data_IF_680543079130
#
_entry.id   IF_680543079130
#
_cell.length_a   1.000
_cell.length_b   1.000
_cell.length_c   1.000
_cell.angle_alpha   90.00
_cell.angle_beta   90.00
_cell.angle_gamma   90.00
#
_symmetry.space_group_name_H-M   'P 1'
#
loop_
_entity.id
_entity.type
_entity.pdbx_description
1 polymer ?
#
# COMPACT_ATOMS: atom_id res chain seq x y z
N UNK A 1 23.93 77.74 -27.75
CA UNK A 1 24.81 78.72 -27.61
C UNK A 1 25.20 78.41 -26.08
N UNK A 2 26.15 78.14 -26.13
CA UNK A 2 26.79 78.73 -24.68
C UNK A 2 26.64 78.64 -23.08
N UNK A 3 26.88 77.90 -22.15
CA UNK A 3 28.44 77.91 -21.89
C UNK A 3 28.17 77.41 -20.20
N UNK A 4 29.04 76.30 -19.71
CA UNK A 4 29.84 76.29 -18.82
C UNK A 4 29.49 76.27 -17.51
N UNK A 5 30.13 75.57 -16.43
CA UNK A 5 31.35 75.46 -15.57
C UNK A 5 31.23 73.88 -14.74
N UNK A 6 32.11 73.35 -14.68
CA UNK A 6 33.56 72.55 -14.22
C UNK A 6 33.71 73.72 -13.15
N UNK A 7 34.33 73.05 -11.56
CA UNK A 7 35.93 71.90 -12.01
C UNK A 7 35.93 71.84 -9.99
N UNK A 8 36.31 70.33 -9.97
CA UNK A 8 37.33 70.12 -9.44
C UNK A 8 37.23 68.94 -7.92
N UNK A 9 38.07 68.43 -8.00
CA UNK A 9 39.32 67.80 -8.08
C UNK A 9 40.14 66.81 -6.72
N UNK A 10 40.13 65.54 -7.38
CA UNK A 10 41.47 64.96 -6.52
C UNK A 10 41.38 64.61 -5.07
N UNK A 11 41.88 63.30 -4.38
CA UNK A 11 43.22 63.00 -4.64
C UNK A 11 42.93 61.10 -4.07
N UNK A 12 43.87 60.82 -4.53
CA UNK A 12 45.05 59.76 -4.92
C UNK A 12 45.43 58.39 -4.02
N UNK A 13 45.95 57.14 -3.44
CA UNK A 13 46.42 56.42 -4.86
C UNK A 13 46.92 54.73 -4.17
N UNK A 14 46.77 54.13 -5.37
CA UNK A 14 48.05 53.09 -5.05
C UNK A 14 48.17 52.43 -4.36
N UNK A 15 49.20 50.99 -4.51
CA UNK A 15 49.37 50.02 -5.38
C UNK A 15 50.06 49.23 -4.79
N UNK A 16 50.12 47.65 -5.84
CA UNK A 16 51.27 46.42 -4.83
C UNK A 16 50.81 45.55 -4.48
N UNK A 17 50.48 44.32 -4.78
CA UNK A 17 51.66 43.21 -5.59
C UNK A 17 50.75 41.63 -5.65
N UNK A 18 50.80 41.73 -6.50
CA UNK A 18 52.07 40.77 -7.31
C UNK A 18 52.16 38.99 -7.19
N UNK A 19 51.91 38.39 -7.94
CA UNK A 19 52.87 36.92 -8.40
C UNK A 19 51.98 35.64 -8.75
N UNK A 20 51.87 35.50 -9.66
CA UNK A 20 51.53 33.89 -10.52
C UNK A 20 52.95 33.37 -10.57
N UNK A 21 53.65 32.32 -11.03
CA UNK A 21 52.92 30.89 -10.97
C UNK A 21 54.60 30.17 -11.17
N UNK A 22 54.37 28.53 -10.86
CA UNK A 22 55.30 27.83 -11.26
C UNK A 22 54.88 26.26 -11.33
N UNK A 23 55.52 25.66 -12.52
CA UNK A 23 55.06 24.19 -12.98
C UNK A 23 56.68 23.81 -12.15
N UNK A 24 57.12 22.15 -11.60
CA UNK A 24 57.77 21.03 -12.34
C UNK A 24 57.43 19.99 -11.38
N UNK A 25 57.18 18.68 -11.82
CA UNK A 25 57.96 17.92 -12.18
C UNK A 25 59.21 17.19 -11.85
N UNK A 26 58.65 15.35 -12.01
CA UNK A 26 59.47 14.40 -11.81
C UNK A 26 60.36 14.01 -10.57
N UNK A 27 59.89 12.80 -9.51
CA UNK A 27 60.72 11.42 -10.20
C UNK A 27 60.24 10.06 -9.27
N UNK A 28 60.28 9.25 -9.49
CA UNK A 28 60.68 7.83 -9.17
C UNK A 28 61.75 7.84 -8.90
N UNK A 29 62.37 6.59 -8.69
CA UNK A 29 61.90 5.28 -8.40
C UNK A 29 62.51 4.31 -7.26
N UNK A 30 62.18 3.10 -6.53
CA UNK A 30 62.59 1.50 -5.91
C UNK A 30 62.34 1.75 -4.97
N UNK A 31 61.78 0.78 -3.91
CA UNK A 31 61.72 -0.97 -4.63
C UNK A 31 61.59 -1.79 -2.64
N UNK A 32 61.27 -2.42 -2.43
CA UNK A 32 61.89 -3.57 -1.28
C UNK A 32 60.45 -4.39 -1.18
N UNK A 33 60.06 -5.44 -1.79
CA UNK A 33 60.77 -6.83 -1.13
C UNK A 33 60.34 -7.11 0.54
N UNK A 34 59.43 -8.09 0.81
CA UNK A 34 59.52 -9.71 0.69
C UNK A 34 58.03 -10.38 1.19
N UNK A 35 57.80 -11.37 0.65
CA UNK A 35 57.41 -12.28 0.73
C UNK A 35 55.99 -12.73 1.74
N UNK A 36 54.76 -13.27 1.43
CA UNK A 36 54.80 -14.97 1.35
C UNK A 36 54.85 -15.19 2.79
N UNK A 37 53.93 -16.43 3.37
CA UNK A 37 53.31 -17.17 3.11
C UNK A 37 52.01 -17.98 3.70
N UNK A 38 51.30 -18.63 3.24
CA UNK A 38 50.40 -19.60 3.62
C UNK A 38 50.66 -20.53 5.33
N UNK A 39 50.03 -20.82 6.01
CA UNK A 39 50.40 -21.75 6.82
C UNK A 39 50.16 -23.25 5.80
N UNK A 40 51.18 -23.66 5.79
CA UNK A 40 51.15 -25.68 5.36
C UNK A 40 51.30 -26.42 6.63
N UNK A 41 50.00 -27.65 6.36
CA UNK A 41 50.55 -28.67 7.51
C UNK A 41 52.29 -29.06 7.74
N UNK A 42 52.41 -29.23 8.88
CA UNK A 42 52.88 -30.57 9.24
C UNK A 42 52.87 -31.05 10.69
N UNK A 43 52.99 -32.41 11.08
CA UNK A 43 53.10 -33.36 11.69
C UNK A 43 54.55 -33.03 12.72
N UNK A 44 54.48 -33.34 14.14
CA UNK A 44 55.05 -33.99 14.61
C UNK A 44 54.69 -34.27 16.12
N UNK A 45 54.83 -34.52 17.24
CA UNK A 45 55.51 -35.98 17.11
C UNK A 45 54.86 -36.89 18.48
N UNK A 46 54.91 -37.91 18.50
CA UNK A 46 55.41 -39.16 19.41
C UNK A 46 54.73 -39.16 20.90
N UNK A 47 54.26 -40.26 20.84
CA UNK A 47 54.66 -41.02 22.06
C UNK A 47 53.84 -42.70 21.77
N UNK A 48 55.08 -43.53 21.59
CA UNK A 48 55.59 -45.05 21.97
C UNK A 48 54.38 -45.78 22.58
N UNK A 49 53.81 -46.93 22.64
CA UNK A 49 55.29 -47.98 22.28
C UNK A 49 53.79 -49.46 21.86
N UNK A 50 55.09 -50.41 21.65
CA UNK A 50 55.13 -51.50 21.45
C UNK A 50 54.03 -52.24 21.37
N UNK A 51 53.98 -53.22 20.07
CA UNK A 51 53.68 -54.58 20.14
C UNK A 51 54.72 -55.41 18.78
N UNK A 52 55.56 -55.88 19.43
CA UNK A 52 55.96 -57.35 18.90
C UNK A 52 55.77 -58.05 17.36
N UNK A 53 56.50 -57.83 16.60
CA UNK A 53 56.67 -58.68 15.63
C UNK A 53 57.58 -60.40 16.05
N UNK A 54 56.40 -61.61 16.28
CA UNK A 54 57.04 -63.06 15.68
C UNK A 54 55.38 -63.74 15.32
N UNK A 55 55.29 -64.45 14.12
CA UNK A 55 55.62 -65.97 13.24
C UNK A 55 54.65 -65.73 12.42
N UNK A 56 55.38 -65.83 10.88
CA UNK A 56 55.48 -66.82 9.41
C UNK A 56 54.91 -68.23 10.39
N UNK A 57 53.67 -68.92 9.97
CA UNK A 57 53.52 -69.85 9.62
C UNK A 57 52.01 -70.34 9.50
N UNK A 58 52.14 -70.71 7.72
CA UNK A 58 51.30 -71.50 6.66
C UNK A 58 49.72 -70.37 6.32
N UNK A 59 50.14 -70.14 5.06
CA UNK A 59 48.95 -69.79 4.28
C UNK A 59 48.14 -71.44 3.88
N UNK A 60 46.84 -71.27 4.40
CA UNK A 60 45.96 -72.45 3.50
C UNK A 60 45.77 -72.10 2.04
N UNK A 61 45.62 -73.03 1.44
CA UNK A 61 44.92 -72.76 0.23
C UNK A 61 43.64 -71.68 -0.13
N UNK A 62 44.37 -70.85 -0.97
CA UNK A 62 42.77 -70.08 -1.79
C UNK A 62 42.11 -71.25 -2.67
N UNK A 63 41.12 -71.72 -2.20
CA UNK A 63 40.14 -72.20 -3.23
C UNK A 63 39.80 -70.70 -4.04
N UNK A 64 39.51 -71.36 -5.53
CA UNK A 64 39.32 -70.14 -6.64
C UNK A 64 37.55 -70.08 -6.01
N UNK A 65 37.22 -69.12 -5.72
CA UNK A 65 35.84 -68.80 -5.49
C UNK A 65 35.07 -68.19 -7.25
N UNK A 66 34.37 -69.14 -7.45
CA UNK A 66 33.79 -68.81 -8.31
C UNK A 66 32.41 -67.63 -8.51
N UNK A 67 32.59 -66.49 -9.48
CA UNK A 67 32.02 -65.38 -9.23
C UNK A 67 30.65 -64.95 -8.93
N UNK A 68 29.69 -66.28 -8.67
CA UNK A 68 28.47 -66.25 -8.71
C UNK A 68 27.81 -66.76 -7.28
N UNK A 69 27.92 -66.67 -6.33
CA UNK A 69 26.64 -66.94 -5.46
C UNK A 69 25.32 -66.85 -5.91
N UNK A 70 24.76 -67.48 -6.17
CA UNK A 70 23.43 -67.49 -6.12
C UNK A 70 22.42 -67.63 -4.91
N UNK A 71 21.80 -66.01 -5.03
CA UNK A 71 21.30 -65.35 -3.80
C UNK A 71 20.35 -66.79 -3.52
N UNK A 72 19.96 -66.68 -2.18
CA UNK A 72 18.74 -67.98 -1.99
C UNK A 72 17.65 -67.28 -2.48
N UNK A 73 16.30 -68.07 -2.52
CA UNK A 73 15.45 -67.45 -3.20
C UNK A 73 14.45 -66.69 -2.08
N UNK A 74 14.91 -66.87 -0.74
CA UNK A 74 14.38 -65.94 0.20
C UNK A 74 15.07 -64.36 0.08
N UNK A 75 16.58 -64.64 0.03
CA UNK A 75 17.36 -63.31 -0.26
C UNK A 75 16.85 -62.29 -1.34
N UNK A 76 16.76 -63.14 -2.62
CA UNK A 76 16.02 -62.95 -3.77
C UNK A 76 14.75 -62.07 -3.73
N UNK A 77 13.98 -62.49 -2.78
CA UNK A 77 13.05 -61.82 -2.42
C UNK A 77 12.55 -60.94 -1.28
N UNK A 78 13.81 -60.45 -0.63
CA UNK A 78 13.62 -60.03 0.30
C UNK A 78 13.11 -58.81 0.01
N UNK A 79 12.03 -57.76 -0.02
CA UNK A 79 11.70 -56.85 -0.25
C UNK A 79 11.39 -56.08 0.74
N UNK A 80 12.22 -56.21 2.10
CA UNK A 80 12.19 -55.24 3.26
C UNK A 80 12.20 -53.37 3.35
N UNK A 81 13.67 -53.31 2.63
CA UNK A 81 14.19 -52.31 2.07
C UNK A 81 13.58 -51.23 1.24
N UNK A 82 13.25 -51.82 0.22
CA UNK A 82 12.03 -51.35 -0.55
C UNK A 82 10.62 -51.13 0.06
N UNK A 83 10.45 -51.60 0.61
CA UNK A 83 9.38 -51.24 1.65
C UNK A 83 9.33 -49.94 2.49
N UNK A 84 10.48 -50.28 3.21
CA UNK A 84 11.13 -49.25 3.93
C UNK A 84 11.43 -48.19 3.53
N UNK A 85 12.44 -48.50 2.24
CA UNK A 85 12.31 -46.81 1.36
C UNK A 85 11.29 -46.42 1.09
N UNK A 86 10.31 -46.84 0.30
CA UNK A 86 8.80 -46.60 -0.02
C UNK A 86 7.97 -45.62 0.98
N UNK A 87 7.96 -46.44 2.43
CA UNK A 87 7.65 -45.61 3.65
C UNK A 87 8.51 -44.62 3.97
N UNK A 88 9.62 -44.22 4.08
CA UNK A 88 10.29 -43.63 4.25
C UNK A 88 9.86 -42.14 2.98
N UNK A 89 10.06 -42.43 2.09
CA UNK A 89 9.24 -41.62 0.89
C UNK A 89 7.84 -41.12 1.15
N UNK A 90 6.96 -41.66 1.46
CA UNK A 90 5.58 -41.58 1.43
C UNK A 90 6.21 -40.54 2.96
N UNK A 91 6.34 -41.18 4.08
CA UNK A 91 6.46 -39.79 5.22
C UNK A 91 7.08 -38.86 4.77
N UNK A 92 8.13 -38.38 4.08
CA UNK A 92 8.90 -37.49 4.20
C UNK A 92 7.94 -36.65 2.80
N UNK A 93 7.01 -37.08 1.84
CA UNK A 93 6.10 -36.49 1.00
C UNK A 93 5.16 -36.07 1.76
N UNK A 94 4.34 -36.51 2.53
CA UNK A 94 3.34 -36.07 3.84
C UNK A 94 3.84 -34.87 4.29
N UNK A 95 5.49 -34.97 5.16
CA UNK A 95 5.44 -33.57 5.49
C UNK A 95 5.52 -32.77 4.47
N UNK A 96 6.58 -32.77 3.44
CA UNK A 96 7.01 -31.55 2.25
C UNK A 96 5.49 -30.88 2.31
N UNK A 97 4.55 -31.90 2.11
CA UNK A 97 2.95 -31.39 1.66
C UNK A 97 2.65 -30.60 2.84
N UNK A 98 2.67 -30.96 4.49
CA UNK A 98 2.13 -30.40 5.45
C UNK A 98 3.00 -28.84 5.66
N UNK A 99 4.38 -28.85 5.28
CA UNK A 99 5.38 -28.07 5.45
C UNK A 99 5.03 -26.87 4.21
N UNK A 100 4.84 -26.96 2.74
CA UNK A 100 4.36 -26.51 2.29
C UNK A 100 2.78 -26.18 2.46
N UNK A 101 1.62 -26.24 3.10
CA UNK A 101 0.33 -25.97 3.73
C UNK A 101 0.66 -24.73 4.35
N UNK A 102 1.55 -25.38 5.47
CA UNK A 102 1.65 -24.37 6.38
C UNK A 102 1.55 -22.89 6.09
N UNK A 103 3.36 -22.89 5.04
CA UNK A 103 3.84 -22.06 4.23
C UNK A 103 2.74 -21.39 3.22
N UNK A 104 1.76 -22.01 2.58
CA UNK A 104 0.86 -20.85 1.79
C UNK A 104 -0.33 -20.46 2.68
N UNK A 105 -0.29 -20.90 4.02
CA UNK A 105 -1.15 -20.66 5.04
C UNK A 105 -0.75 -19.31 5.50
N UNK A 106 0.42 -19.21 6.11
CA UNK A 106 1.30 -18.10 6.52
C UNK A 106 1.34 -16.89 5.43
N UNK A 107 1.85 -17.09 4.33
CA UNK A 107 1.79 -16.09 3.12
C UNK A 107 0.61 -15.53 2.76
N UNK A 108 -0.85 -16.58 2.94
CA UNK A 108 -1.93 -15.74 2.73
C UNK A 108 -2.27 -14.78 4.04
N UNK A 109 -2.03 -15.18 5.08
CA UNK A 109 -1.86 -14.49 6.53
C UNK A 109 -1.25 -13.24 6.54
N UNK A 110 0.13 -13.15 6.07
CA UNK A 110 0.76 -12.10 5.98
C UNK A 110 -0.27 -11.15 4.96
N UNK A 111 -0.01 -11.39 4.37
CA UNK A 111 -1.33 -10.93 2.80
C UNK A 111 -2.42 -10.03 3.36
N UNK A 112 -3.13 -11.05 3.88
CA UNK A 112 -4.63 -10.80 4.02
C UNK A 112 -4.66 -9.21 5.54
N UNK A 113 -3.49 -9.97 6.28
CA UNK A 113 -3.64 -9.26 7.37
C UNK A 113 -3.79 -7.16 7.25
N UNK A 114 -3.06 -6.92 5.82
CA UNK A 114 -3.23 -5.37 5.56
C UNK A 114 -4.54 -4.95 5.26
N UNK A 115 -5.07 -5.92 4.55
CA UNK A 115 -6.18 -5.90 3.86
C UNK A 115 -7.58 -5.78 5.09
N UNK A 116 -7.21 -7.09 6.01
CA UNK A 116 -8.05 -7.06 7.28
C UNK A 116 -8.22 -5.21 8.01
N UNK A 117 -7.08 -4.79 8.04
CA UNK A 117 -6.18 -3.51 8.77
C UNK A 117 -7.43 -2.58 8.01
N UNK A 118 -7.23 -2.74 6.46
CA UNK A 118 -7.74 -1.40 5.69
C UNK A 118 -9.41 -1.79 5.91
N UNK A 119 -9.30 -2.59 5.97
CA UNK A 119 -11.31 -2.52 6.01
C UNK A 119 -11.90 -2.26 7.65
N UNK A 120 -11.06 -2.59 8.50
CA UNK A 120 -11.38 -2.36 9.86
C UNK A 120 -11.67 -1.02 9.89
N UNK A 121 -10.47 0.00 9.43
CA UNK A 121 -10.25 1.39 9.50
C UNK A 121 -11.41 2.06 8.64
N UNK A 122 -11.34 1.31 7.15
CA UNK A 122 -12.70 2.07 6.44
C UNK A 122 -14.34 2.13 7.28
N UNK A 123 -14.59 0.71 7.83
CA UNK A 123 -15.61 0.68 9.03
C UNK A 123 -15.89 1.63 9.73
N UNK A 124 -14.55 2.19 10.39
CA UNK A 124 -14.41 2.99 11.59
C UNK A 124 -14.75 4.41 11.25
N UNK A 125 -13.63 5.03 9.96
CA UNK A 125 -14.03 5.96 9.27
C UNK A 125 -15.59 5.67 9.01
N UNK A 126 -16.21 5.20 8.27
CA UNK A 126 -17.75 5.30 7.80
C UNK A 126 -18.64 5.56 9.39
N UNK A 127 -18.20 5.21 10.30
CA UNK A 127 -18.68 4.98 11.12
C UNK A 127 -19.09 6.66 11.60
N UNK A 128 -17.60 7.18 12.27
CA UNK A 128 -17.15 8.78 11.98
C UNK A 128 -18.01 9.81 10.96
N UNK A 129 -18.36 9.11 10.19
CA UNK A 129 -18.75 9.80 8.99
C UNK A 129 -20.38 10.18 9.86
N UNK A 130 -20.79 8.76 9.82
CA UNK A 130 -22.12 8.45 10.31
C UNK A 130 -22.89 8.95 11.43
N UNK A 131 -22.10 9.23 12.23
CA UNK A 131 -22.29 10.04 13.53
C UNK A 131 -22.26 11.40 13.82
N UNK A 132 -21.10 12.03 13.11
CA UNK A 132 -20.98 13.67 12.63
C UNK A 132 -22.32 13.57 11.84
N UNK A 133 -22.96 12.87 10.80
CA UNK A 133 -24.41 13.18 9.77
C UNK A 133 -25.38 13.08 10.80
N UNK A 134 -25.24 12.19 11.99
CA UNK A 134 -26.53 11.91 12.86
C UNK A 134 -26.82 13.09 14.55
N UNK A 135 -25.72 13.70 14.43
CA UNK A 135 -25.45 14.98 15.48
C UNK A 135 -26.06 16.07 14.58
N UNK A 136 -25.90 16.43 13.36
CA UNK A 136 -26.05 17.55 12.85
C UNK A 136 -27.48 17.45 12.33
N UNK A 137 -28.27 16.01 12.14
CA UNK A 137 -29.75 15.93 12.04
C UNK A 137 -30.21 16.04 13.55
N UNK A 138 -29.44 15.66 14.40
CA UNK A 138 -30.23 16.46 15.59
C UNK A 138 -29.91 18.13 16.29
N UNK A 139 -29.74 18.65 15.22
CA UNK A 139 -28.89 20.30 15.89
C UNK A 139 -30.92 20.73 15.45
N UNK A 140 -30.78 21.92 16.31
CA UNK A 140 -32.12 22.63 16.46
C UNK A 140 -32.21 23.45 15.24
N UNK A 141 -33.32 22.99 14.79
CA UNK A 141 -33.64 24.37 13.76
C UNK A 141 -33.56 25.71 13.88
N UNK A 142 -32.84 26.94 13.04
CA UNK A 142 -32.06 26.97 11.82
C UNK A 142 -30.96 26.42 12.03
N UNK A 143 -30.10 25.86 13.09
CA UNK A 143 -28.78 25.96 13.18
C UNK A 143 -28.06 25.59 12.01
N UNK A 144 -27.97 24.26 11.40
CA UNK A 144 -27.43 23.64 10.35
C UNK A 144 -27.69 24.49 9.24
N UNK A 145 -28.82 25.27 8.89
CA UNK A 145 -28.50 26.93 7.57
C UNK A 145 -27.99 27.81 7.97
N UNK A 146 -28.05 28.41 9.44
CA UNK A 146 -26.93 29.37 9.40
C UNK A 146 -25.54 28.86 9.49
N UNK A 147 -24.87 27.52 9.66
CA UNK A 147 -23.63 27.11 9.57
C UNK A 147 -23.33 27.58 8.01
N UNK A 148 -24.70 26.51 6.98
CA UNK A 148 -23.96 26.69 5.74
C UNK A 148 -24.10 28.06 5.22
N UNK A 149 -25.43 28.86 5.54
CA UNK A 149 -24.59 30.69 5.46
C UNK A 149 -23.58 30.93 5.83
N UNK A 150 -23.21 31.36 6.62
CA UNK A 150 -21.57 31.17 7.33
C UNK A 150 -20.95 30.79 6.85
N UNK A 151 -20.82 29.17 5.77
CA UNK A 151 -19.70 29.18 5.35
C UNK A 151 -19.90 29.66 3.99
N UNK A 152 -20.68 30.16 3.16
CA UNK A 152 -21.30 30.51 1.66
C UNK A 152 -20.64 32.03 1.93
N UNK A 153 -20.86 32.62 2.99
CA UNK A 153 -20.52 34.36 3.06
C UNK A 153 -18.30 34.13 3.19
N UNK A 154 -18.30 32.88 3.97
CA UNK A 154 -16.84 32.61 3.99
C UNK A 154 -15.97 32.42 2.22
N UNK A 155 -17.02 31.37 1.77
CA UNK A 155 -16.45 31.53 0.59
C UNK A 155 -16.65 32.86 -0.26
N UNK A 156 -17.74 33.39 -0.25
CA UNK A 156 -17.95 34.85 -1.18
C UNK A 156 -16.36 35.60 -0.76
N UNK A 157 -16.16 35.49 0.59
CA UNK A 157 -15.08 36.53 0.93
C UNK A 157 -13.71 36.27 0.37
N UNK A 158 -13.60 34.58 0.34
CA UNK A 158 -12.48 34.05 -0.36
C UNK A 158 -12.48 34.24 -1.46
N UNK A 159 -13.32 34.15 -2.35
CA UNK A 159 -13.21 34.06 -3.63
C UNK A 159 -13.01 36.02 -4.06
N UNK A 160 -13.64 36.65 -3.48
CA UNK A 160 -13.47 38.30 -3.60
C UNK A 160 -11.59 38.53 -3.28
N UNK A 161 -11.04 37.79 -2.36
CA UNK A 161 -9.62 37.95 -2.19
C UNK A 161 -8.84 37.32 -2.66
N UNK A 162 -9.36 36.84 -4.10
CA UNK A 162 -8.09 36.08 -4.80
C UNK A 162 -7.44 34.85 -4.15
N UNK A 163 -7.98 34.21 -3.02
CA UNK A 163 -7.24 33.35 -2.04
C UNK A 163 -5.69 33.69 -2.28
N UNK A 164 -5.12 34.38 -1.50
CA UNK A 164 -4.41 34.72 -0.83
C UNK A 164 -2.88 33.85 -0.50
N UNK A 165 -3.96 32.46 0.01
CA UNK A 165 -3.44 31.35 0.84
C UNK A 165 -3.85 30.05 0.14
N UNK A 166 -2.91 29.07 -0.09
CA UNK A 166 -3.73 27.81 -0.71
C UNK A 166 -2.43 27.16 0.22
N UNK A 167 -3.57 26.35 1.07
CA UNK A 167 -2.30 24.73 1.91
C UNK A 167 -1.82 25.52 2.92
N UNK A 168 -1.45 24.80 4.26
CA UNK A 168 -0.39 25.03 5.07
C UNK A 168 0.70 25.52 4.80
N UNK A 169 1.32 24.87 3.71
CA UNK A 169 2.26 25.62 3.10
C UNK A 169 2.51 25.21 1.94
N UNK A 170 3.10 25.63 0.83
CA UNK A 170 3.04 25.32 -0.97
C UNK A 170 2.41 24.10 -1.28
N UNK A 171 3.22 23.20 -0.29
CA UNK A 171 2.13 21.69 -0.47
C UNK A 171 1.51 20.85 1.09
N UNK A 172 0.58 20.67 0.97
CA UNK A 172 0.24 19.69 2.52
C UNK A 172 1.07 18.82 2.72
N UNK A 173 1.87 18.05 2.06
CA UNK A 173 2.58 16.48 2.08
C UNK A 173 4.01 16.65 1.73
N UNK A 174 4.77 17.99 1.82
CA UNK A 174 5.75 18.75 1.16
C UNK A 174 7.01 17.74 2.22
N UNK A 175 6.77 17.09 3.65
CA UNK A 175 7.98 16.80 4.62
C UNK A 175 8.35 15.46 3.77
N UNK A 176 9.27 14.67 4.06
CA UNK A 176 9.81 13.26 3.86
C UNK A 176 8.91 12.32 4.35
N UNK A 177 8.88 11.05 2.86
CA UNK A 177 8.00 10.68 3.05
C UNK A 177 6.43 10.61 2.64
N UNK A 178 5.88 11.99 2.59
CA UNK A 178 4.90 12.17 1.92
C UNK A 178 3.92 12.66 3.13
N UNK A 179 4.64 13.17 4.08
CA UNK A 179 3.51 13.41 5.79
C UNK A 179 3.32 14.93 5.41
N UNK A 180 2.46 15.80 6.49
CA UNK A 180 2.15 16.84 6.08
C UNK A 180 3.23 17.49 6.94
N UNK A 181 3.90 18.33 6.56
CA UNK A 181 5.13 19.34 7.38
C UNK A 181 4.19 20.16 8.55
N UNK A 182 2.73 20.63 8.80
CA UNK A 182 2.14 21.18 9.50
C UNK A 182 2.12 20.03 11.07
N UNK A 183 2.64 20.70 12.22
CA UNK A 183 2.80 19.90 13.22
C UNK A 183 1.48 20.73 14.00
N UNK A 184 0.43 20.43 14.01
CA UNK A 184 -0.75 20.66 14.67
C UNK A 184 -1.01 21.95 14.88
N UNK A 185 -0.24 22.49 15.55
CA UNK A 185 -0.69 23.91 16.48
C UNK A 185 -0.16 25.01 15.61
N UNK A 186 0.81 24.62 14.70
CA UNK A 186 1.97 25.70 13.78
C UNK A 186 1.50 25.88 12.48
N UNK A 187 0.47 25.38 11.98
CA UNK A 187 -0.71 25.63 10.80
C UNK A 187 -0.97 26.50 10.53
N UNK A 188 -1.17 27.11 9.17
CA UNK A 188 -2.03 28.74 9.03
C UNK A 188 -3.31 28.08 9.24
N UNK A 189 -4.10 27.08 8.51
CA UNK A 189 -5.46 26.54 9.17
C UNK A 189 -5.31 26.58 10.71
N UNK A 190 -4.63 25.96 11.39
CA UNK A 190 -5.24 26.07 13.47
C UNK A 190 -4.79 27.33 13.93
N UNK A 191 -4.54 28.27 12.79
CA UNK A 191 -4.36 29.97 13.48
C UNK A 191 -5.42 30.86 13.18
N UNK A 192 -6.57 30.41 11.91
CA UNK A 192 -7.49 30.90 11.62
C UNK A 192 -8.60 30.18 12.18
N UNK A 193 -9.03 30.95 13.33
CA UNK A 193 -10.19 30.54 14.07
C UNK A 193 -11.79 30.75 13.45
N UNK A 194 -11.50 31.66 12.52
CA UNK A 194 -12.72 31.66 11.76
C UNK A 194 -13.14 30.87 11.08
N UNK A 195 -11.66 30.14 10.25
CA UNK A 195 -12.02 29.06 9.73
C UNK A 195 -12.63 27.60 10.21
N UNK A 196 -11.77 27.29 11.78
CA UNK A 196 -11.97 26.44 11.89
C UNK A 196 -13.13 25.90 12.97
N UNK A 197 -14.00 27.59 12.95
CA UNK A 197 -15.18 27.50 13.67
C UNK A 197 -16.22 27.44 12.62
N UNK A 198 -16.19 26.62 11.56
CA UNK A 198 -17.13 26.91 10.50
C UNK A 198 -17.16 25.80 9.86
N UNK A 199 -18.67 25.19 10.23
CA UNK A 199 -18.83 23.96 9.60
C UNK A 199 -18.58 22.54 10.27
N UNK A 200 -18.00 23.14 12.06
CA UNK A 200 -18.06 21.93 12.66
C UNK A 200 -19.25 20.98 13.32
N UNK A 201 -19.54 19.73 13.07
CA UNK A 201 -20.29 19.00 13.17
C UNK A 201 -20.28 18.39 14.63
N UNK A 202 -19.02 18.69 15.36
CA UNK A 202 -18.74 18.44 16.17
C UNK A 202 -17.87 17.08 16.33
N UNK A 203 -16.61 17.08 17.10
CA UNK A 203 -15.49 16.01 17.14
C UNK A 203 -14.61 16.29 15.52
N UNK A 204 -14.76 17.89 15.39
CA UNK A 204 -13.86 18.12 14.27
C UNK A 204 -13.98 18.06 12.78
N UNK A 205 -15.30 17.24 12.76
CA UNK A 205 -15.63 17.18 11.28
C UNK A 205 -16.29 17.94 10.90
N UNK A 206 -15.89 18.39 9.90
CA UNK A 206 -16.47 19.24 8.63
C UNK A 206 -17.88 18.61 7.90
N UNK A 207 -17.59 17.42 7.56
CA UNK A 207 -18.57 17.00 6.45
C UNK A 207 -17.92 15.85 5.96
N UNK A 208 -18.49 14.86 5.08
CA UNK A 208 -18.21 13.55 4.28
C UNK A 208 -18.03 13.84 3.21
N UNK A 209 -16.84 13.19 2.85
CA UNK A 209 -16.41 12.73 1.07
C UNK A 209 -17.19 11.33 0.56
N UNK A 210 -18.11 10.60 -0.16
CA UNK A 210 -18.00 9.37 -0.62
C UNK A 210 -18.17 9.49 -2.32
N UNK A 211 -16.72 8.52 -2.12
CA UNK A 211 -16.76 7.74 -3.66
C UNK A 211 -17.28 6.53 -4.07
N UNK A 212 -18.29 6.45 -4.13
CA UNK A 212 -18.90 5.10 -4.52
C UNK A 212 -18.20 3.95 -5.30
N UNK A 213 -17.80 4.16 -6.57
CA UNK A 213 -16.65 3.68 -7.48
C UNK A 213 -15.60 2.70 -6.66
N UNK A 214 -15.14 3.43 -5.63
CA UNK A 214 -13.85 2.49 -4.64
C UNK A 214 -14.31 2.52 -3.45
N UNK A 215 -15.26 2.68 -2.61
CA UNK A 215 -15.67 2.16 -1.72
C UNK A 215 -15.14 3.15 -0.91
N UNK A 216 -15.12 4.46 -0.80
CA UNK A 216 -14.85 4.99 0.12
C UNK A 216 -15.75 6.08 0.83
N UNK A 217 -15.69 6.08 2.16
CA UNK A 217 -16.74 7.00 2.71
C UNK A 217 -16.11 7.65 3.98
N UNK A 218 -15.56 8.84 4.01
CA UNK A 218 -14.17 9.16 4.78
C UNK A 218 -14.84 10.80 5.65
N UNK A 219 -14.56 10.70 6.41
CA UNK A 219 -14.93 12.00 7.64
C UNK A 219 -13.42 13.19 6.81
N UNK A 220 -14.37 14.30 6.50
CA UNK A 220 -13.29 15.69 6.17
C UNK A 220 -13.39 16.28 7.30
N UNK A 221 -11.95 16.24 7.87
CA UNK A 221 -11.26 17.50 9.00
C UNK A 221 -11.00 18.68 8.44
N UNK A 222 -10.52 19.95 9.25
CA UNK A 222 -9.86 20.96 9.26
C UNK A 222 -8.80 20.37 8.63
N UNK A 223 -8.03 21.57 7.51
CA UNK A 223 -6.50 21.74 7.34
C UNK A 223 -6.49 20.42 6.71
N UNK A 224 -4.80 20.55 6.74
CA UNK A 224 -4.43 19.09 5.99
C UNK A 224 -3.24 19.01 6.98
N UNK A 225 -3.37 19.22 8.08
CA UNK A 225 -2.26 18.44 9.70
C UNK A 225 -2.07 16.67 8.98
N UNK A 226 -1.04 16.83 9.90
CA UNK A 226 -0.55 15.15 9.87
C UNK A 226 -1.75 14.29 10.50
N UNK A 227 -2.30 15.21 11.93
CA UNK A 227 -3.09 14.73 12.56
C UNK A 227 -4.49 14.51 11.93
N UNK A 228 -5.15 15.36 11.04
CA UNK A 228 -6.46 15.49 10.59
C UNK A 228 -6.06 14.70 9.25
N UNK A 229 -5.21 14.52 8.17
CA UNK A 229 -4.96 12.89 7.26
C UNK A 229 -4.55 11.95 7.99
N UNK A 230 -4.51 11.83 9.05
CA UNK A 230 -4.29 10.40 9.75
C UNK A 230 -6.11 10.06 10.19
N UNK A 231 -6.72 10.92 10.70
CA UNK A 231 -7.97 10.69 10.77
C UNK A 231 -8.98 10.79 9.50
N UNK A 232 -8.90 10.97 8.65
CA UNK A 232 -9.35 11.21 7.22
C UNK A 232 -9.23 11.87 6.33
N UNK A 233 -9.95 12.13 5.40
CA UNK A 233 -9.92 13.75 4.76
C UNK A 233 -9.70 15.04 5.02
N UNK A 234 -8.71 15.71 4.82
CA UNK A 234 -8.46 16.93 5.33
C UNK A 234 -9.03 17.62 4.35
N UNK A 235 -9.94 19.03 4.86
CA UNK A 235 -10.21 20.26 3.38
C UNK A 235 -8.87 21.26 3.38
N UNK A 236 -7.91 21.61 2.38
CA UNK A 236 -6.97 22.38 2.16
C UNK A 236 -7.21 23.41 2.51
N UNK A 237 -6.46 24.53 3.25
CA UNK A 237 -6.83 25.60 4.24
C UNK A 237 -6.39 26.64 3.00
N UNK A 238 -7.99 27.83 2.65
CA UNK A 238 -7.88 28.67 1.43
C UNK A 238 -8.32 28.20 0.04
N UNK A 239 -9.06 26.87 -0.08
CA UNK A 239 -9.97 26.37 -0.95
C UNK A 239 -11.16 26.82 -0.40
N UNK A 240 -12.04 27.14 -1.47
CA UNK A 240 -13.38 27.09 -0.81
C UNK A 240 -13.99 25.71 0.07
N UNK A 241 -14.44 26.18 1.09
CA UNK A 241 -15.28 25.32 2.13
C UNK A 241 -16.84 24.46 0.89
N UNK A 242 -16.33 23.40 1.31
CA UNK A 242 -17.70 22.08 0.62
C UNK A 242 -18.68 22.47 0.87
N UNK A 243 -19.07 23.75 0.54
CA UNK A 243 -20.87 23.87 0.53
C UNK A 243 -21.29 24.08 -0.83
N UNK A 244 -20.23 24.03 -1.86
CA UNK A 244 -20.89 24.24 -3.16
C UNK A 244 -21.34 26.28 -3.47
N UNK A 245 -21.65 26.26 -4.84
CA UNK A 245 -22.31 27.45 -5.45
C UNK A 245 -21.42 28.29 -6.20
N UNK A 246 -21.35 29.11 -6.65
CA UNK A 246 -20.77 29.15 -7.95
C UNK A 246 -20.06 30.69 -7.50
N UNK A 247 -18.90 30.14 -8.59
CA UNK A 247 -17.93 30.72 -8.20
C UNK A 247 -16.73 29.77 -6.87
N UNK A 248 -16.70 28.76 -6.59
CA UNK A 248 -16.21 28.04 -5.86
C UNK A 248 -15.62 26.98 -6.29
N UNK A 249 -14.02 26.77 -5.36
CA UNK A 249 -13.65 25.60 -5.65
C UNK A 249 -12.74 25.24 -4.45
N UNK A 250 -13.70 23.99 -3.87
CA UNK A 250 -13.31 23.12 -2.46
C UNK A 250 -12.09 22.16 -2.91
N UNK A 251 -11.03 21.91 -2.33
CA UNK A 251 -9.96 20.68 -2.43
C UNK A 251 -10.19 19.97 -0.82
N UNK A 252 -10.34 18.66 -1.53
CA UNK A 252 -10.55 17.79 -0.60
C UNK A 252 -8.81 16.81 -0.65
N UNK A 253 -8.55 16.66 0.23
CA UNK A 253 -7.06 15.91 0.50
C UNK A 253 -7.15 14.47 1.19
N UNK A 254 -6.46 13.31 0.95
CA UNK A 254 -6.45 12.13 1.59
C UNK A 254 -4.86 11.75 1.26
N UNK A 255 -4.64 10.64 2.46
CA UNK A 255 -3.40 10.05 2.08
C UNK A 255 -3.75 9.24 1.09
N UNK A 256 -2.30 8.14 -0.06
CA UNK A 256 -2.34 7.35 -0.79
C UNK A 256 -1.31 6.05 -0.11
N UNK A 257 -1.44 5.19 -0.11
CA UNK A 257 -0.87 3.93 0.25
C UNK A 257 -0.35 3.98 1.90
N UNK A 258 -1.68 4.10 2.53
CA UNK A 258 -1.10 3.32 4.11
C UNK A 258 -1.35 2.49 4.81
N UNK A 259 -0.79 1.72 5.79
CA UNK A 259 -0.64 0.19 5.12
C UNK A 259 -1.94 0.09 5.97
N UNK A 260 -2.66 0.60 7.02
CA UNK A 260 -3.84 0.55 7.97
C UNK A 260 -5.13 1.19 7.27
N UNK A 261 -5.01 2.14 6.73
CA UNK A 261 -6.19 2.62 5.86
C UNK A 261 -6.21 3.00 4.62
N UNK A 262 -7.53 2.36 3.90
CA UNK A 262 -7.24 2.64 2.42
C UNK A 262 -7.53 4.75 2.01
N UNK A 263 -8.29 5.06 2.94
CA UNK A 263 -8.17 6.71 2.33
C UNK A 263 -8.33 7.09 0.94
N UNK A 264 -7.38 7.76 0.35
CA UNK A 264 -7.54 7.65 -1.76
C UNK A 264 -6.24 7.04 -1.64
N UNK A 265 -5.94 5.98 -1.40
CA UNK A 265 -4.96 4.95 -2.01
C UNK A 265 -5.91 4.61 -3.51
N UNK A 266 -6.80 4.08 -3.80
CA UNK A 266 -7.83 3.88 -5.36
C UNK A 266 -8.56 5.14 -6.06
N UNK A 267 -7.69 6.34 -5.67
CA UNK A 267 -8.62 7.19 -6.46
C UNK A 267 -8.15 7.46 -7.94
N UNK A 268 -6.57 6.86 -8.21
CA UNK A 268 -6.09 6.24 -9.58
C UNK A 268 -7.15 5.54 -10.64
N UNK A 269 -8.38 4.90 -9.65
CA UNK A 269 -9.16 4.04 -10.62
C UNK A 269 -10.66 4.63 -10.99
N UNK A 270 -10.51 6.25 -10.31
CA UNK A 270 -11.53 7.24 -11.12
C UNK A 270 -11.40 7.39 -12.42
N UNK A 271 -12.54 7.87 -13.33
CA UNK A 271 -12.31 8.12 -14.92
C UNK A 271 -13.32 10.07 -14.96
N UNK A 272 -13.11 9.96 -16.12
CA UNK A 272 -14.33 11.33 -16.21
C UNK A 272 -15.39 10.85 -16.78
N UNK A 273 -16.81 11.45 -15.84
CA UNK A 273 -17.66 10.67 -16.00
C UNK A 273 -18.36 9.81 -14.84
N UNK A 274 -17.19 9.89 -13.49
CA UNK A 274 -17.30 9.34 -12.62
C UNK A 274 -17.94 10.20 -11.54
N UNK A 275 -18.76 9.71 -10.18
CA UNK A 275 -19.39 10.40 -9.33
C UNK A 275 -18.73 10.44 -7.86
N UNK A 276 -19.21 11.23 -7.30
CA UNK A 276 -18.88 11.33 -6.17
C UNK A 276 -19.45 12.70 -5.57
N UNK A 277 -19.47 12.30 -3.90
CA UNK A 277 -20.33 13.33 -2.98
C UNK A 277 -19.99 14.05 -2.25
N UNK A 278 -20.59 15.22 -1.73
CA UNK A 278 -19.65 15.61 -0.50
C UNK A 278 -21.08 15.97 0.86
N UNK A 279 -21.33 15.28 1.70
CA UNK A 279 -22.45 15.44 2.85
C UNK A 279 -21.96 16.53 3.76
N UNK A 280 -22.61 17.79 3.87
CA UNK A 280 -22.45 18.87 4.81
C UNK A 280 -23.21 19.73 5.42
N UNK A 281 -23.51 19.65 6.59
CA UNK A 281 -24.77 20.12 7.33
C UNK A 281 -25.93 19.90 6.70
N UNK A 282 -26.31 18.52 6.55
CA UNK A 282 -27.85 17.78 6.14
C UNK A 282 -27.94 17.73 4.87
N UNK A 283 -26.85 18.89 3.99
CA UNK A 283 -26.86 18.66 2.55
C UNK A 283 -26.40 17.72 2.07
N UNK A 284 -26.18 16.96 0.82
CA UNK A 284 -25.68 15.92 -0.25
C UNK A 284 -25.19 17.15 -1.58
N UNK A 285 -24.46 16.92 -2.16
CA UNK A 285 -23.68 17.56 -2.99
C UNK A 285 -23.59 16.87 -4.27
N UNK A 286 -23.50 16.56 -5.15
CA UNK A 286 -23.08 15.73 -6.26
C UNK A 286 -22.43 16.55 -7.35
N UNK A 287 -21.23 15.05 -7.41
CA UNK A 287 -20.17 16.10 -8.50
C UNK A 287 -19.63 15.06 -9.53
N UNK A 288 -19.80 15.63 -10.50
CA UNK A 288 -19.06 14.74 -11.79
C UNK A 288 -17.96 14.82 -12.01
N UNK A 289 -16.85 13.91 -12.33
CA UNK A 289 -15.77 13.80 -12.25
C UNK A 289 -15.40 14.31 -14.64
N UNK A 290 -14.69 15.70 -14.70
CA UNK A 290 -14.77 16.17 -15.68
C UNK A 290 -12.65 16.15 -16.58
N UNK A 291 -12.24 16.00 -15.05
CA UNK A 291 -10.84 16.19 -15.45
C UNK A 291 -9.88 15.64 -14.52
N UNK A 292 -8.87 14.52 -15.01
CA UNK A 292 -7.70 13.84 -14.08
C UNK A 292 -6.53 14.58 -14.66
N UNK A 293 -5.54 14.81 -13.93
CA UNK A 293 -4.37 15.30 -14.03
C UNK A 293 -3.44 14.93 -13.04
N UNK A 294 -2.17 15.14 -13.19
CA UNK A 294 -0.53 15.03 -12.36
C UNK A 294 0.07 16.05 -12.16
N UNK A 295 0.05 16.77 -11.15
CA UNK A 295 0.99 18.44 -11.26
C UNK A 295 2.06 18.09 -10.06
N UNK A 296 3.51 18.72 -10.29
CA UNK A 296 4.20 18.86 -9.21
C UNK A 296 3.64 18.93 -7.74
N UNK A 297 4.26 18.92 -6.82
CA UNK A 297 3.39 19.76 -5.54
C UNK A 297 3.53 21.17 -5.22
N UNK A 298 4.27 21.60 -5.76
CA UNK A 298 4.45 23.18 -5.65
C UNK A 298 3.80 23.94 -7.05
N UNK A 299 2.86 22.85 -7.70
CA UNK A 299 2.19 24.15 -8.57
C UNK A 299 0.72 23.85 -8.04
N UNK A 300 0.30 24.59 -7.79
CA UNK A 300 -0.99 24.97 -7.10
C UNK A 300 -1.94 25.68 -8.23
N UNK A 301 -1.52 26.14 -9.07
CA UNK A 301 -2.09 27.40 -10.10
C UNK A 301 -3.74 26.18 -10.11
N UNK A 302 -3.88 25.40 -10.38
CA UNK A 302 -5.03 24.29 -11.12
C UNK A 302 -6.15 23.97 -10.00
N UNK A 303 -5.47 24.81 -8.49
CA UNK A 303 -6.40 25.05 -7.33
C UNK A 303 -7.54 25.76 -7.30
N UNK A 304 -6.87 27.00 -8.04
CA UNK A 304 -7.61 28.52 -7.73
C UNK A 304 -9.00 28.23 -8.02
N UNK A 305 -10.10 29.42 -7.69
CA UNK A 305 -11.47 29.48 -7.93
C UNK A 305 -11.62 30.02 -9.25
N UNK A 306 -12.57 29.31 -10.21
CA UNK A 306 -12.50 29.46 -11.89
C UNK A 306 -14.15 30.13 -11.71
N UNK A 307 -14.08 31.67 -12.03
CA UNK A 307 -15.13 32.37 -11.49
C UNK A 307 -16.74 31.76 -12.66
N UNK A 308 -17.50 31.86 -11.71
CA UNK A 308 -19.05 31.19 -12.24
C UNK A 308 -18.88 29.53 -12.34
N UNK A 309 -18.38 29.27 -12.08
CA UNK A 309 -18.07 27.47 -10.98
C UNK A 309 -18.38 27.29 -10.16
N UNK A 310 -18.69 25.97 -9.80
CA UNK A 310 -19.12 25.32 -8.60
C UNK A 310 -17.87 23.97 -9.03
N UNK A 311 -17.08 23.98 -8.14
CA UNK A 311 -16.40 23.30 -8.13
C UNK A 311 -15.46 22.00 -7.15
N UNK A 312 -14.95 20.55 -7.03
CA UNK A 312 -14.65 20.56 -6.09
C UNK A 312 -13.07 19.31 -6.61
N UNK A 313 -11.66 19.54 -6.28
CA UNK A 313 -11.01 18.63 -6.66
C UNK A 313 -10.63 18.19 -5.27
N UNK A 314 -10.33 16.51 -5.64
CA UNK A 314 -9.59 15.13 -5.02
C UNK A 314 -8.69 15.16 -5.03
N UNK A 315 -7.57 15.67 -4.24
CA UNK A 315 -5.84 15.38 -4.20
C UNK A 315 -5.12 14.34 -3.57
N UNK A 316 -4.20 13.50 -4.27
CA UNK A 316 -3.43 12.76 -3.39
C UNK A 316 -1.93 12.74 -4.01
N UNK A 317 -1.30 11.85 -3.32
CA UNK A 317 0.13 11.31 -3.72
C UNK A 317 0.10 10.64 -4.62
N UNK A 318 1.04 10.61 -6.03
CA UNK A 318 1.39 9.86 -7.15
C UNK A 318 2.52 9.88 -7.30
N UNK A 319 3.39 9.07 -8.03
CA UNK A 319 3.07 7.41 -8.08
C UNK A 319 3.30 6.86 -6.63
N UNK A 320 2.15 5.84 -6.52
CA UNK A 320 1.89 4.40 -5.66
C UNK A 320 3.16 4.56 -5.07
N UNK A 321 3.82 4.58 -3.51
CA UNK A 321 4.60 4.43 -2.71
C UNK A 321 6.15 5.26 -2.97
N UNK A 322 5.92 6.06 -3.66
CA UNK A 322 6.87 7.41 -4.74
C UNK A 322 6.83 8.65 -4.08
N UNK A 323 5.14 9.19 -4.30
CA UNK A 323 4.64 10.21 -3.27
C UNK A 323 5.16 11.57 -4.02
N UNK A 324 5.75 11.29 -5.36
CA UNK A 324 6.80 12.72 -5.55
C UNK A 324 5.63 13.69 -6.39
N UNK A 325 4.42 13.49 -6.62
CA UNK A 325 3.79 13.86 -7.50
C UNK A 325 2.30 14.37 -6.67
N UNK A 326 1.32 15.00 -7.03
CA UNK A 326 0.01 14.90 -7.06
C UNK A 326 -1.15 14.59 -8.21
N UNK A 327 -2.43 13.37 -7.50
CA UNK A 327 -2.74 13.26 -8.66
C UNK A 327 -3.99 14.44 -8.30
N UNK A 328 -5.08 14.61 -9.11
CA UNK A 328 -5.79 15.37 -9.23
C UNK A 328 -7.36 15.05 -9.83
N UNK A 329 -8.50 15.14 -9.40
CA UNK A 329 -9.53 14.33 -9.47
C UNK A 329 -10.23 15.99 -9.62
N UNK A 330 -10.58 16.29 -11.13
CA UNK A 330 -11.45 17.55 -10.30
C UNK A 330 -13.02 16.46 -11.08
N UNK A 331 -14.08 17.82 -10.26
CA UNK A 331 -15.48 17.16 -10.76
C UNK A 331 -16.19 18.54 -10.96
N UNK A 332 -16.98 18.76 -11.39
CA UNK A 332 -17.90 20.08 -11.54
C UNK A 332 -19.46 19.51 -10.67
N UNK A 333 -20.02 20.40 -10.25
CA UNK A 333 -21.63 20.63 -9.46
C UNK A 333 -22.80 19.67 -10.35
N UNK A 334 -23.21 18.65 -10.15
CA UNK A 334 -24.37 18.13 -10.73
C UNK A 334 -25.79 17.94 -9.92
N UNK A 335 -26.95 17.79 -10.15
CA UNK A 335 -27.69 17.69 -9.36
C UNK A 335 -28.35 16.46 -8.98
N UNK A 336 -28.74 16.31 -8.00
CA UNK A 336 -29.49 14.36 -7.47
C UNK A 336 -30.57 14.94 -7.42
N UNK A 337 -31.37 13.58 -8.41
CA UNK A 337 -31.00 12.50 -8.57
C UNK A 337 -30.35 12.11 -10.38
N UNK A 338 -30.46 13.52 -10.31
CA UNK A 338 -30.27 13.65 -12.36
C UNK A 338 -29.71 14.62 -12.94
N UNK A 339 -28.39 14.83 -13.35
CA UNK A 339 -27.75 13.42 -13.17
C UNK A 339 -26.95 12.51 -12.86
N UNK A 340 -26.70 12.99 -11.76
CA UNK A 340 -25.42 12.04 -10.98
C UNK A 340 -26.79 11.61 -9.49
N UNK A 341 -26.46 9.85 -9.72
CA UNK A 341 -27.33 9.04 -9.18
C UNK A 341 -27.31 9.43 -7.21
N UNK A 342 -28.19 9.02 -7.35
CA UNK A 342 -28.53 8.60 -5.69
C UNK A 342 -27.44 8.08 -4.87
N UNK A 343 -26.19 8.97 -4.21
CA UNK A 343 -25.19 7.71 -3.60
C UNK A 343 -25.47 6.51 -2.51
N UNK A 344 -26.68 5.86 -2.73
CA UNK A 344 -26.90 4.72 -1.80
C UNK A 344 -27.43 3.68 -2.47
N UNK A 345 -27.23 3.92 -4.26
CA UNK A 345 -27.98 3.20 -5.49
C UNK A 345 -26.46 2.27 -5.96
N UNK A 346 -25.44 2.70 -5.38
CA UNK A 346 -24.02 2.87 -6.54
C UNK A 346 -22.95 2.24 -5.70
N UNK A 347 -22.81 0.55 -6.28
CA UNK A 347 -22.61 -0.30 -5.12
C UNK A 347 -20.79 -0.51 -5.64
N UNK A 348 -20.08 -0.83 -4.77
CA UNK A 348 -18.40 -1.45 -5.44
C UNK A 348 -18.29 -2.57 -6.19
N UNK A 349 -18.28 -2.30 -7.42
CA UNK A 349 -18.03 -3.46 -8.72
C UNK A 349 -17.35 -4.53 -8.12
N UNK A 350 -15.71 -3.95 -7.38
CA UNK A 350 -14.90 -4.94 -6.85
C UNK A 350 -15.02 -5.60 -5.48
N UNK A 351 -15.85 -5.14 -4.87
CA UNK A 351 -16.27 -5.68 -3.80
C UNK A 351 -17.32 -7.15 -4.36
N UNK A 352 -17.88 -6.44 -5.37
CA UNK A 352 -18.88 -7.75 -5.77
C UNK A 352 -18.51 -8.95 -6.62
N UNK A 353 -16.83 -8.47 -7.22
CA UNK A 353 -16.19 -9.08 -8.35
C UNK A 353 -15.56 -10.14 -6.76
N UNK A 354 -14.99 -9.56 -5.89
CA UNK A 354 -13.98 -10.23 -4.89
C UNK A 354 -14.65 -11.17 -4.28
N UNK A 355 -16.08 -10.95 -3.77
CA UNK A 355 -16.94 -11.81 -3.23
C UNK A 355 -17.30 -13.53 -4.08
N UNK A 356 -17.50 -13.36 -5.39
CA UNK A 356 -17.46 -14.17 -6.32
C UNK A 356 -16.57 -15.01 -6.90
N UNK A 357 -14.97 -14.03 -7.01
CA UNK A 357 -13.96 -14.93 -7.04
C UNK A 357 -13.86 -15.80 -5.64
N UNK A 358 -13.79 -15.29 -4.52
CA UNK A 358 -14.01 -16.36 -3.32
C UNK A 358 -14.75 -17.07 -3.00
N UNK A 359 -16.17 -16.94 -3.48
CA UNK A 359 -17.09 -18.14 -3.27
C UNK A 359 -16.43 -19.01 -4.67
N UNK A 360 -16.25 -18.81 -5.21
CA UNK A 360 -16.03 -19.84 -6.70
C UNK A 360 -14.74 -20.32 -6.57
N UNK A 361 -13.69 -19.67 -5.56
CA UNK A 361 -12.75 -20.82 -4.97
C UNK A 361 -13.08 -21.74 -3.97
N UNK A 362 -13.82 -20.94 -3.05
CA UNK A 362 -14.45 -22.22 -1.84
C UNK A 362 -14.89 -23.38 -2.77
N UNK A 363 -16.06 -22.75 -3.16
CA UNK A 363 -17.53 -23.80 -4.15
C UNK A 363 -15.98 -24.90 -4.64
N UNK A 364 -15.22 -24.24 -5.93
CA UNK A 364 -14.19 -25.27 -6.50
C UNK A 364 -13.62 -26.40 -5.62
N UNK A 365 -12.75 -25.63 -3.73
CA UNK A 365 -12.25 -26.53 -3.57
C UNK A 365 -13.33 -27.61 -2.50
N UNK A 366 -14.37 -27.42 -2.46
CA UNK A 366 -15.31 -27.90 -1.74
C UNK A 366 -15.68 -29.54 -2.53
N UNK A 367 -15.57 -28.90 -4.04
CA UNK A 367 -16.04 -29.38 -5.12
C UNK A 367 -14.82 -30.94 -5.38
N UNK A 368 -13.50 -30.48 -5.21
CA UNK A 368 -12.47 -30.98 -5.18
C UNK A 368 -12.54 -32.14 -4.19
N UNK A 369 -12.76 -31.78 -3.39
CA UNK A 369 -12.70 -32.41 -2.03
C UNK A 369 -14.06 -33.36 -2.14
N UNK A 370 -14.90 -33.57 -2.79
CA UNK A 370 -16.15 -34.28 -2.81
C UNK A 370 -15.27 -35.10 -4.12
N UNK A 371 -15.01 -34.80 -5.05
CA UNK A 371 -14.48 -35.80 -6.22
C UNK A 371 -13.24 -36.54 -5.49
N UNK A 372 -12.43 -36.18 -4.98
CA UNK A 372 -11.67 -36.59 -4.27
C UNK A 372 -12.01 -38.25 -3.11
N UNK A 373 -13.13 -37.70 -2.21
CA UNK A 373 -14.31 -38.57 -1.62
C UNK A 373 -14.88 -39.74 -2.33
N UNK A 374 -15.35 -39.25 -3.59
CA UNK A 374 -16.31 -40.59 -4.24
C UNK A 374 -14.98 -41.11 -5.02
N UNK A 375 -13.67 -40.77 -5.43
CA UNK A 375 -12.80 -41.77 -6.01
C UNK A 375 -12.06 -42.57 -4.65
N UNK A 376 -12.08 -42.22 -4.10
CA UNK A 376 -11.29 -43.09 -2.79
C UNK A 376 -12.48 -43.64 -2.02
N UNK A 377 -13.91 -43.92 -2.48
CA UNK A 377 -14.89 -44.70 -1.94
C UNK A 377 -14.46 -46.11 -2.71
N UNK A 378 -14.71 -47.37 -1.55
CA UNK A 378 -14.20 -48.51 -2.31
C UNK A 378 -14.88 -48.67 -3.37
N UNK A 379 -14.64 -49.44 -4.65
CA UNK A 379 -15.21 -50.18 -5.15
C UNK A 379 -15.70 -51.80 -5.01
N UNK A 380 -17.27 -51.51 -4.07
CA UNK A 380 -17.60 -52.91 -3.87
C UNK A 380 -18.37 -53.95 -5.07
N UNK A 381 -17.13 -54.88 -4.82
CA UNK A 381 -16.99 -55.98 -6.31
C UNK A 381 -18.75 -56.23 -6.19
N UNK A 382 -19.80 -56.26 -6.44
CA UNK A 382 -20.53 -56.77 -6.69
C UNK A 382 -20.75 -58.57 -6.55
N UNK A 383 -20.45 -59.23 -5.56
CA UNK A 383 -20.34 -60.30 -5.30
C UNK A 383 -21.58 -61.29 -6.36
N UNK A 384 -21.69 -61.64 -7.94
CA UNK A 384 -22.28 -62.58 -8.43
C UNK A 384 -22.68 -63.61 -7.29
N UNK A 385 -24.18 -63.52 -6.92
CA UNK A 385 -24.20 -65.32 -6.12
C UNK A 385 -24.14 -66.54 -7.42
N UNK A 386 -23.15 -67.18 -7.46
CA UNK A 386 -23.21 -68.21 -8.37
C UNK A 386 -24.32 -69.13 -7.74
N UNK A 387 -25.11 -69.54 -8.19
CA UNK A 387 -25.89 -70.62 -7.89
C UNK A 387 -25.39 -72.34 -8.23
N UNK A 388 -25.15 -72.87 -7.46
CA UNK A 388 -24.99 -74.14 -7.96
C UNK A 388 -25.84 -74.81 -8.12
N UNK A 389 -26.57 -75.75 -9.21
CA UNK A 389 -27.19 -76.87 -9.42
C UNK A 389 -26.96 -77.85 -8.58
N UNK A 390 -27.85 -78.65 -7.60
CA UNK A 390 -27.86 -79.23 -6.47
C UNK A 390 -27.73 -80.69 -7.94
N UNK A 391 -27.03 -81.61 -7.82
CA UNK A 391 -27.20 -82.89 -8.42
C UNK A 391 -28.21 -83.73 -7.84
N UNK A 392 -29.71 -84.27 -8.32
CA UNK A 392 -30.18 -85.17 -8.57
C UNK A 392 -29.56 -86.58 -8.64
N UNK A 393 -29.49 -87.14 -7.78
CA UNK A 393 -29.00 -88.74 -7.91
C UNK A 393 -29.90 -89.55 -7.02
N UNK A 394 -30.62 -90.15 -8.23
CA UNK A 394 -31.81 -91.57 -8.49
C UNK A 394 -31.30 -92.30 -7.80
#
# INVERSE_FOLDING_TARGET
MRMASRRHGSKRPATSSGNDPAVKSSHAPARSTMTRSLPDNDERSSNNSRRSYRNSRHKPAVQPQLPYSMLSFNQATDISDLVAQRKRLRIQLIIMRIVTLILVIAAVAIAGYPLALQYQSSLKLAQTSRNSAQQVAGWPYPQAEDALAAARAYNAKLARSGQPVLGEAIDPFSAAQGGSRAKGEDSAASKDKEYQSLLDSGDEVMGTIKIPKISVNLPIYHGTSQTALASGAGHLYGSSLPVGGDGTHSVITGHRGLVNAMMFTRLDEMKTGDFFYIEVMGETLGYEVDRITVINPDDTSQLKIVPGEDRVTLMTCTPYGVNTQRLLIFGHREPIPMPAPDPSDLHDTRTIVTMVVVCGLLGGWLLLGVIGRIRRLPFKPMRHASSWPRRMRG
#
